data_IF_967211459510
#
_entry.id   IF_967211459510
#
_cell.length_a   1.000
_cell.length_b   1.000
_cell.length_c   1.000
_cell.angle_alpha   90.00
_cell.angle_beta   90.00
_cell.angle_gamma   90.00
#
_symmetry.space_group_name_H-M   'P 1'
#
loop_
_entity.id
_entity.type
_entity.pdbx_description
1 polymer ?
#
# COMPACT_ATOMS: atom_id res chain seq x y z
N UNK A 1 -16.01 -47.80 -58.62
CA UNK A 1 -17.23 -46.42 -58.39
C UNK A 1 -17.54 -45.89 -56.92
N UNK A 2 -16.87 -44.79 -57.11
CA UNK A 2 -17.67 -43.48 -55.69
C UNK A 2 -17.22 -44.48 -54.65
N UNK A 3 -17.33 -43.82 -53.79
CA UNK A 3 -17.47 -42.54 -52.26
C UNK A 3 -16.34 -42.66 -51.61
N UNK A 4 -15.80 -41.14 -52.24
CA UNK A 4 -15.90 -39.85 -51.46
C UNK A 4 -15.88 -39.92 -50.17
N UNK A 5 -14.38 -38.97 -50.14
CA UNK A 5 -14.06 -38.00 -48.87
C UNK A 5 -15.05 -36.91 -48.16
N UNK A 6 -15.37 -37.20 -47.07
CA UNK A 6 -15.74 -35.63 -46.58
C UNK A 6 -15.29 -35.61 -45.15
N UNK A 7 -15.22 -33.85 -45.10
CA UNK A 7 -14.05 -33.58 -43.68
C UNK A 7 -14.72 -32.64 -43.42
N UNK A 8 -14.30 -32.56 -42.12
CA UNK A 8 -14.97 -31.52 -41.14
C UNK A 8 -16.20 -31.78 -40.53
N UNK A 9 -16.46 -30.90 -39.49
CA UNK A 9 -15.58 -30.02 -38.16
C UNK A 9 -16.35 -30.40 -36.90
N UNK A 10 -15.15 -30.11 -35.86
CA UNK A 10 -15.47 -30.55 -34.46
C UNK A 10 -16.21 -28.94 -33.87
N UNK A 11 -17.01 -28.74 -33.19
CA UNK A 11 -17.73 -27.60 -32.22
C UNK A 11 -17.38 -27.61 -30.85
N UNK A 12 -16.06 -27.22 -30.71
CA UNK A 12 -16.11 -27.00 -29.39
C UNK A 12 -16.46 -25.64 -29.24
N UNK A 13 -18.04 -25.81 -28.27
CA UNK A 13 -18.81 -24.91 -27.57
C UNK A 13 -17.98 -24.07 -26.25
N UNK A 14 -16.92 -23.38 -26.58
CA UNK A 14 -16.15 -22.73 -24.82
C UNK A 14 -17.11 -21.41 -24.70
N UNK A 15 -17.92 -21.58 -23.98
CA UNK A 15 -18.69 -20.38 -23.23
C UNK A 15 -17.58 -19.31 -22.37
N UNK A 16 -17.48 -18.77 -22.88
CA UNK A 16 -16.37 -18.02 -22.26
C UNK A 16 -17.08 -17.21 -21.26
N UNK A 17 -17.22 -17.36 -19.80
CA UNK A 17 -17.76 -16.46 -19.20
C UNK A 17 -16.94 -15.09 -18.86
N UNK A 18 -17.22 -14.02 -19.75
CA UNK A 18 -16.52 -12.48 -19.37
C UNK A 18 -16.83 -11.77 -18.19
N UNK A 19 -15.77 -12.74 -16.69
CA UNK A 19 -15.85 -11.83 -15.81
C UNK A 19 -15.17 -10.33 -16.20
N UNK A 20 -15.59 -9.66 -16.26
CA UNK A 20 -14.99 -8.20 -16.51
C UNK A 20 -14.44 -8.17 -15.21
N UNK A 21 -13.08 -8.65 -15.41
CA UNK A 21 -11.84 -7.74 -14.58
C UNK A 21 -11.44 -6.34 -14.72
N UNK A 22 -12.27 -5.94 -13.74
CA UNK A 22 -12.01 -4.20 -12.99
C UNK A 22 -10.51 -4.18 -12.58
N UNK A 23 -9.24 -4.35 -13.51
CA UNK A 23 -8.32 -4.19 -13.45
C UNK A 23 -7.79 -2.60 -12.07
N UNK A 24 -8.42 -2.72 -11.44
CA UNK A 24 -7.95 -2.12 -9.97
C UNK A 24 -6.76 -2.94 -9.35
N UNK A 25 -6.50 -3.58 -9.88
CA UNK A 25 -5.40 -4.58 -9.12
C UNK A 25 -3.43 -4.44 -9.19
N UNK A 26 -3.52 -2.86 -9.77
CA UNK A 26 -2.22 -2.78 -10.00
C UNK A 26 -1.13 -1.74 -9.46
N UNK A 27 -2.13 -0.57 -8.82
CA UNK A 27 -1.12 0.51 -7.56
C UNK A 27 -1.50 -0.04 -6.17
N UNK A 28 -0.94 -0.84 -5.27
CA UNK A 28 -0.87 -0.68 -3.90
C UNK A 28 -1.08 0.28 -3.04
N UNK A 29 -0.99 1.27 -3.53
CA UNK A 29 -1.27 2.58 -3.08
C UNK A 29 -1.82 3.57 -3.55
N UNK A 30 -3.19 3.62 -3.76
CA UNK A 30 -4.08 3.80 -4.78
C UNK A 30 -4.17 5.34 -4.19
N UNK A 31 -4.34 6.29 -4.82
CA UNK A 31 -5.16 8.24 -4.82
C UNK A 31 -5.99 7.87 -3.91
N UNK A 32 -6.30 8.69 -2.89
CA UNK A 32 -8.06 8.12 -1.99
C UNK A 32 -7.84 7.56 -1.35
N UNK A 33 -6.96 6.45 -0.86
CA UNK A 33 -6.58 4.94 0.43
C UNK A 33 -6.42 5.46 1.67
N UNK A 34 -7.38 5.17 2.75
CA UNK A 34 -6.77 5.06 3.82
C UNK A 34 -6.48 4.06 4.37
N UNK A 35 -5.53 3.87 5.12
CA UNK A 35 -4.30 2.63 6.01
C UNK A 35 -4.54 2.67 7.48
N UNK A 36 -4.34 1.35 8.24
CA UNK A 36 -3.90 1.49 9.49
C UNK A 36 -2.07 1.27 9.08
N UNK A 37 -1.67 1.47 10.09
CA UNK A 37 -0.04 1.26 9.87
C UNK A 37 -0.09 -0.22 11.00
N UNK A 38 0.29 -1.19 10.54
CA UNK A 38 0.91 -1.83 10.88
C UNK A 38 1.83 -2.18 11.66
N UNK A 39 2.80 -1.82 10.80
CA UNK A 39 4.22 -1.95 11.29
C UNK A 39 5.45 -0.80 11.11
N UNK A 40 6.28 -0.74 11.94
CA UNK A 40 7.39 0.34 11.56
C UNK A 40 8.79 -0.05 11.49
N UNK A 41 9.59 -0.03 10.50
CA UNK A 41 10.73 -0.92 10.63
C UNK A 41 10.89 -2.10 11.14
N UNK A 42 9.60 -3.41 10.96
CA UNK A 42 9.27 -4.87 11.52
C UNK A 42 8.49 -4.80 12.93
N UNK A 43 8.96 -4.09 13.79
CA UNK A 43 8.24 -3.76 14.96
C UNK A 43 6.53 -3.12 15.17
N UNK A 44 5.43 -3.73 15.40
CA UNK A 44 4.11 -3.41 15.95
C UNK A 44 4.11 -2.28 16.48
N UNK A 45 3.25 -1.27 14.93
CA UNK A 45 3.06 0.02 15.04
C UNK A 45 1.92 0.10 16.12
N UNK A 46 2.08 1.13 17.28
CA UNK A 46 1.03 1.67 18.58
C UNK A 46 -0.42 1.69 17.67
N UNK A 47 -1.75 1.36 18.71
CA UNK A 47 -2.90 1.68 17.98
C UNK A 47 -3.25 2.80 17.96
N UNK A 48 -4.35 3.42 16.67
CA UNK A 48 -4.69 4.23 16.18
C UNK A 48 -3.75 5.35 15.19
N UNK A 49 -2.21 4.24 15.15
CA UNK A 49 -1.32 4.72 13.72
C UNK A 49 -2.38 4.88 12.46
N UNK A 50 -2.29 5.96 11.60
CA UNK A 50 -3.17 6.23 10.21
C UNK A 50 -2.03 6.58 9.23
N UNK A 51 -2.65 6.14 7.77
CA UNK A 51 -1.55 6.77 6.86
C UNK A 51 -2.59 6.62 5.80
N UNK A 52 -3.16 7.98 5.19
CA UNK A 52 -4.47 8.31 4.88
C UNK A 52 -3.55 9.56 3.55
N UNK A 53 -4.30 8.72 2.11
CA UNK A 53 -3.32 9.76 1.23
C UNK A 53 -4.55 9.87 0.15
N UNK A 54 -4.31 11.23 -0.67
CA UNK A 54 -5.26 12.05 -1.02
C UNK A 54 -5.18 11.74 -2.50
N UNK A 55 -6.28 12.17 -2.79
CA UNK A 55 -6.36 12.12 -4.30
C UNK A 55 -5.24 13.20 -5.23
N UNK A 56 -4.43 14.21 -4.57
CA UNK A 56 -3.14 14.62 -5.01
C UNK A 56 -2.06 14.33 -4.46
N UNK A 57 -2.26 13.37 -3.83
CA UNK A 57 -0.52 12.23 -3.51
C UNK A 57 -0.15 13.01 -1.78
N UNK A 58 -1.17 13.95 -1.79
CA UNK A 58 -0.84 14.62 0.01
C UNK A 58 -1.46 13.25 1.15
N UNK A 59 -0.22 13.18 2.08
CA UNK A 59 -0.42 12.14 2.67
C UNK A 59 -0.61 13.03 4.30
N UNK A 60 -1.39 12.54 4.94
CA UNK A 60 -1.53 12.98 6.41
C UNK A 60 -2.20 11.70 6.96
N UNK A 61 -1.89 11.84 8.63
CA UNK A 61 -2.20 11.23 9.16
C UNK A 61 -2.25 11.08 10.91
N UNK A 62 -2.61 10.08 11.60
CA UNK A 62 -2.09 9.83 12.98
C UNK A 62 -0.92 9.31 12.71
N UNK A 63 0.56 9.58 12.78
CA UNK A 63 2.08 8.85 13.75
C UNK A 63 1.73 8.41 15.16
N UNK A 64 2.69 7.41 15.59
CA UNK A 64 2.70 7.23 16.49
C UNK A 64 1.94 7.80 17.96
N UNK A 65 2.95 9.49 18.23
CA UNK A 65 2.39 10.22 19.27
C UNK A 65 1.54 11.38 18.52
N UNK A 66 1.86 12.14 17.62
CA UNK A 66 1.26 12.90 16.75
C UNK A 66 0.30 13.31 15.52
N UNK A 67 0.06 14.18 14.79
CA UNK A 67 -0.82 14.49 13.52
C UNK A 67 0.65 14.66 12.62
N UNK A 68 0.85 13.83 11.34
CA UNK A 68 1.61 14.27 10.56
C UNK A 68 1.14 14.37 9.34
N UNK A 69 2.28 15.81 8.36
CA UNK A 69 1.87 15.40 6.94
C UNK A 69 3.24 15.23 6.15
N UNK A 70 2.68 14.46 5.00
CA UNK A 70 3.97 14.85 4.31
C UNK A 70 3.73 14.69 2.54
N UNK A 71 4.40 14.56 1.32
CA UNK A 71 4.26 14.61 0.33
C UNK A 71 4.19 13.20 -0.26
N UNK A 72 3.51 12.31 -0.84
CA UNK A 72 3.95 11.49 -1.87
C UNK A 72 3.74 11.82 -3.29
N UNK A 73 5.25 11.77 -4.13
CA UNK A 73 5.91 11.69 -5.73
C UNK A 73 5.84 10.52 -5.94
N UNK A 74 5.54 10.63 -6.95
CA UNK A 74 5.35 9.58 -8.42
C UNK A 74 6.59 9.27 -9.26
N UNK A 75 7.38 8.18 -9.42
CA UNK A 75 8.01 8.65 -10.56
C UNK A 75 8.06 7.11 -11.48
N UNK A 76 8.99 7.23 -12.56
CA UNK A 76 9.03 6.11 -13.10
C UNK A 76 9.72 4.86 -12.85
N UNK A 77 10.71 5.60 -11.30
CA UNK A 77 11.40 4.29 -10.43
C UNK A 77 10.86 4.43 -9.66
N UNK A 78 9.81 4.05 -8.96
CA UNK A 78 8.91 4.37 -7.99
C UNK A 78 8.18 5.58 -7.29
N UNK A 79 8.45 5.80 -5.93
CA UNK A 79 7.95 6.37 -4.90
C UNK A 79 9.08 7.37 -4.26
N UNK A 80 8.68 8.62 -3.91
CA UNK A 80 9.26 9.03 -2.49
C UNK A 80 8.37 10.16 -2.12
N UNK A 81 8.76 9.58 -0.81
CA UNK A 81 7.67 10.78 0.47
C UNK A 81 8.94 11.81 0.56
N UNK A 82 7.96 12.83 0.92
CA UNK A 82 8.77 14.03 1.45
C UNK A 82 8.07 14.58 2.83
N UNK A 83 8.57 14.19 4.06
CA UNK A 83 8.15 14.55 5.27
C UNK A 83 7.68 16.14 5.44
N UNK A 84 6.23 16.54 5.62
CA UNK A 84 6.21 17.71 6.00
C UNK A 84 6.56 18.11 7.82
N UNK A 85 5.27 18.99 8.08
CA UNK A 85 4.77 19.22 9.26
C UNK A 85 4.19 17.64 10.21
N UNK A 86 4.88 17.72 11.47
CA UNK A 86 4.14 17.18 12.74
C UNK A 86 3.78 17.85 13.55
N UNK A 87 3.12 17.75 14.41
CA UNK A 87 2.70 18.32 15.80
C UNK A 87 4.04 18.08 16.49
N UNK A 88 3.43 19.21 17.90
CA UNK A 88 4.99 18.36 18.95
C UNK A 88 4.65 18.23 19.91
N UNK A 89 3.46 17.49 20.42
CA UNK A 89 2.81 17.00 21.34
C UNK A 89 4.19 15.70 21.79
N UNK A 90 4.26 16.18 23.10
CA UNK A 90 5.07 15.00 24.04
C UNK A 90 3.80 14.57 24.81
N UNK A 91 4.05 12.28 24.24
CA UNK A 91 3.36 11.66 24.79
C UNK A 91 4.40 11.32 25.99
N UNK A 92 3.40 10.76 26.89
CA UNK A 92 3.88 10.27 28.74
C UNK A 92 4.45 9.31 28.41
N UNK A 93 4.10 8.33 27.19
CA UNK A 93 4.86 7.06 27.43
C UNK A 93 6.13 6.83 26.05
N UNK A 94 7.07 6.27 26.48
CA UNK A 94 8.06 6.08 25.95
C UNK A 94 8.81 5.45 24.75
N UNK A 95 7.77 4.64 25.05
CA UNK A 95 7.55 3.21 23.74
C UNK A 95 6.80 4.01 22.52
N UNK A 96 6.07 4.93 22.94
CA UNK A 96 5.48 5.50 21.81
C UNK A 96 6.38 6.39 21.05
N UNK A 97 6.50 7.18 21.69
CA UNK A 97 7.82 8.38 21.46
C UNK A 97 8.89 8.19 20.85
N UNK A 98 9.10 6.68 20.82
CA UNK A 98 10.13 6.09 20.21
C UNK A 98 9.80 5.33 18.63
N UNK A 99 8.30 4.74 19.04
CA UNK A 99 7.57 4.22 17.73
C UNK A 99 7.58 5.35 17.01
N UNK A 100 7.43 6.83 17.70
CA UNK A 100 7.06 7.90 16.46
C UNK A 100 8.51 8.51 16.10
N UNK A 101 9.37 8.26 16.30
CA UNK A 101 10.73 9.10 16.16
C UNK A 101 11.06 7.90 14.74
N UNK A 102 10.91 6.23 15.02
CA UNK A 102 10.85 5.54 14.11
C UNK A 102 10.12 6.08 12.73
N UNK A 103 8.61 6.45 12.90
CA UNK A 103 8.05 6.44 11.80
C UNK A 103 8.45 7.44 10.80
N UNK A 104 8.64 8.77 11.92
CA UNK A 104 9.21 9.77 11.00
C UNK A 104 10.44 9.75 10.53
N UNK A 105 11.24 8.87 10.76
CA UNK A 105 12.72 8.76 9.85
C UNK A 105 12.45 7.85 8.76
N UNK A 106 11.37 6.76 9.11
CA UNK A 106 11.38 6.08 8.07
C UNK A 106 10.89 6.37 6.56
N UNK A 107 9.94 7.69 6.78
CA UNK A 107 9.42 8.38 5.38
C UNK A 107 10.32 8.54 4.76
N UNK A 108 11.41 9.51 4.92
CA UNK A 108 12.38 9.72 3.76
C UNK A 108 13.14 8.63 3.09
N UNK A 109 13.07 8.00 4.14
CA UNK A 109 13.84 6.24 2.88
C UNK A 109 12.74 5.32 2.03
N UNK A 110 11.72 5.37 2.17
CA UNK A 110 10.94 4.92 1.23
C UNK A 110 11.20 5.08 -0.05
N UNK A 111 10.83 4.06 -0.91
CA UNK A 111 11.44 4.44 -2.22
C UNK A 111 10.13 3.34 -3.75
N UNK A 112 9.56 2.69 -2.57
CA UNK A 112 8.97 1.96 -3.59
C UNK A 112 7.32 1.52 -2.09
N UNK A 113 6.33 0.71 -2.81
CA UNK A 113 5.21 -0.04 -2.38
C UNK A 113 4.94 -1.09 -3.29
N UNK A 114 4.64 -2.06 -2.66
CA UNK A 114 4.79 -3.53 -3.19
C UNK A 114 3.24 -4.10 -2.38
N UNK A 115 2.66 -4.83 -2.80
CA UNK A 115 1.56 -5.42 -2.07
C UNK A 115 2.54 -6.24 -0.79
N UNK A 116 1.48 -6.19 0.09
CA UNK A 116 2.06 -7.07 1.88
C UNK A 116 1.84 -8.28 1.63
N UNK A 117 2.20 -9.11 2.59
CA UNK A 117 2.13 -11.08 3.13
C UNK A 117 0.97 -10.89 3.06
N UNK A 118 -0.14 -10.07 3.42
CA UNK A 118 -1.43 -10.59 3.86
C UNK A 118 -2.71 -9.93 2.86
N UNK A 119 -3.54 -10.62 2.11
CA UNK A 119 -4.22 -9.71 1.50
C UNK A 119 -5.17 -8.61 1.64
N UNK A 120 -4.65 -7.32 0.91
CA UNK A 120 -5.04 -5.65 1.70
C UNK A 120 -4.29 -5.23 1.89
N UNK A 121 -2.53 -6.15 2.64
CA UNK A 121 -1.97 -4.81 3.43
C UNK A 121 -0.77 -4.47 1.80
N UNK A 122 -0.39 -3.52 2.32
CA UNK A 122 0.79 -2.69 1.53
C UNK A 122 2.22 -2.45 2.53
N UNK A 123 3.55 -2.94 1.59
CA UNK A 123 4.86 -2.98 1.96
C UNK A 123 5.43 -1.86 1.31
N UNK A 124 5.52 -1.22 2.39
CA UNK A 124 6.30 0.38 1.67
C UNK A 124 7.70 0.21 2.05
N UNK A 125 8.59 0.03 1.27
CA UNK A 125 10.07 -0.70 1.46
C UNK A 125 11.32 0.54 0.59
N UNK A 126 12.03 0.24 1.67
CA UNK A 126 13.34 1.61 1.06
C UNK A 126 14.50 0.66 -0.07
N UNK A 127 15.27 1.38 -0.44
CA UNK A 127 16.28 0.80 -2.27
C UNK A 127 17.05 -0.18 -1.59
N UNK A 128 16.69 -1.16 -0.39
CA UNK A 128 17.39 -1.87 -0.26
C UNK A 128 16.61 -3.72 0.10
N UNK A 129 15.30 -3.14 -0.15
CA UNK A 129 14.25 -4.19 0.04
C UNK A 129 13.58 -4.07 1.47
N UNK A 130 14.23 -3.70 2.59
CA UNK A 130 13.54 -3.60 3.62
C UNK A 130 12.06 -2.78 3.81
N UNK A 131 11.71 -3.95 4.24
CA UNK A 131 9.89 -2.76 4.83
C UNK A 131 10.05 -1.84 5.94
N UNK A 132 9.75 -0.56 5.23
CA UNK A 132 9.81 0.36 6.42
C UNK A 132 8.60 0.55 7.26
N UNK A 133 7.15 0.85 6.51
CA UNK A 133 6.26 0.80 6.71
C UNK A 133 5.67 -0.78 5.92
N UNK A 134 4.47 -1.34 7.25
CA UNK A 134 3.71 -1.88 6.20
C UNK A 134 1.82 -1.37 7.21
N UNK A 135 1.65 -1.42 5.95
CA UNK A 135 -0.12 -0.76 5.99
C UNK A 135 -1.31 -2.17 5.69
N UNK A 136 -1.99 -2.04 6.18
CA UNK A 136 -3.48 -2.63 6.55
C UNK A 136 -4.80 -1.68 5.95
N UNK A 137 -5.66 -2.63 6.07
CA UNK A 137 -7.63 -1.92 6.19
C UNK A 137 -7.29 -1.82 7.54
N UNK A 138 -7.94 -0.54 6.98
CA UNK A 138 -8.59 -0.14 8.90
C UNK A 138 -9.41 -1.33 9.51
N UNK A 139 -9.11 -1.31 10.67
CA UNK A 139 -10.31 -2.44 11.17
C UNK A 139 -11.62 -2.02 10.72
N UNK A 140 -12.24 -2.85 10.89
CA UNK A 140 -13.73 -2.23 10.46
C UNK A 140 -14.24 -2.37 12.46
N UNK A 141 -14.86 -1.32 12.48
CA UNK A 141 -15.37 -1.09 13.37
C UNK A 141 -16.93 -2.19 14.34
#
# INVERSE_FOLDING_TARGET
>A
MRNALLASAAIFALSACLSGSDDSGTDPLPPGSNFAVLAIDGEAAPDGTTFELGPDDAIAGQAPCNRFMAQLSRTDAGISISPGASTRMACLDEARSEAETRFLAALPEITAASPGPEAGQVALTDTDGATRLLLGPLAAE
#
